data_IF_044250516597
#
_entry.id   IF_044250516597
#
_cell.length_a   1.000
_cell.length_b   1.000
_cell.length_c   1.000
_cell.angle_alpha   90.00
_cell.angle_beta   90.00
_cell.angle_gamma   90.00
#
_symmetry.space_group_name_H-M   'P 1'
#
loop_
_entity.id
_entity.type
_entity.pdbx_description
1 polymer ?
#
# COMPACT_ATOMS: atom_id res chain seq x y z
N UNK A 1 -12.73 2.68 -5.72
CA UNK A 1 -11.81 2.25 -5.08
C UNK A 1 -12.41 1.16 -3.91
N UNK A 2 -13.13 2.24 -3.23
CA UNK A 2 -14.35 1.56 -2.24
C UNK A 2 -15.12 0.25 -2.33
N UNK A 3 -15.89 0.24 -3.54
CA UNK A 3 -15.85 -1.33 -3.99
C UNK A 3 -14.91 -2.19 -4.22
N UNK A 4 -13.56 -1.80 -4.35
CA UNK A 4 -12.78 -3.03 -4.45
C UNK A 4 -11.84 -3.90 -3.48
N UNK A 5 -11.92 -2.36 -2.44
CA UNK A 5 -10.90 -1.98 -0.83
C UNK A 5 -12.00 -2.36 0.07
N UNK A 6 -12.96 -2.63 0.07
CA UNK A 6 -14.23 -2.89 0.83
C UNK A 6 -13.96 -1.14 2.57
N UNK A 7 -14.56 -1.50 3.57
CA UNK A 7 -14.12 -0.43 4.84
C UNK A 7 -12.48 -0.27 4.82
N UNK A 8 -11.74 -0.73 4.56
CA UNK A 8 -10.45 -0.18 4.49
C UNK A 8 -9.93 0.75 3.29
N UNK A 9 -10.46 1.00 2.75
CA UNK A 9 -10.26 2.13 1.82
C UNK A 9 -9.45 3.37 2.06
N UNK A 10 -9.89 3.80 2.87
CA UNK A 10 -9.57 5.19 3.53
C UNK A 10 -8.35 4.91 3.93
N UNK A 11 -7.59 3.96 5.15
CA UNK A 11 -6.74 3.51 5.43
C UNK A 11 -5.42 3.22 4.31
N UNK A 12 -5.98 2.76 3.05
CA UNK A 12 -5.29 2.22 2.01
C UNK A 12 -4.64 3.44 1.18
N UNK A 13 -5.85 4.34 0.89
CA UNK A 13 -5.60 5.86 0.36
C UNK A 13 -4.91 6.36 0.74
N UNK A 14 -4.64 6.80 2.76
CA UNK A 14 -3.37 7.39 3.30
C UNK A 14 -2.08 6.73 3.47
N UNK A 15 -2.21 5.42 3.51
CA UNK A 15 -0.72 4.52 3.35
C UNK A 15 -0.36 4.66 1.78
N UNK A 16 -1.33 5.04 0.43
CA UNK A 16 -0.84 5.07 -0.69
C UNK A 16 0.09 6.49 -1.02
N UNK A 17 -1.08 7.77 -0.85
CA UNK A 17 -0.34 8.69 -0.11
C UNK A 17 0.45 9.23 0.03
N UNK A 18 0.98 8.52 1.80
CA UNK A 18 2.16 8.50 2.48
C UNK A 18 3.23 7.94 1.55
N UNK A 19 3.47 7.06 0.77
CA UNK A 19 4.44 6.40 0.31
C UNK A 19 4.83 6.67 -1.21
N UNK A 20 3.90 8.04 -1.25
CA UNK A 20 4.30 8.36 -2.70
C UNK A 20 5.21 9.80 -2.50
N UNK A 21 4.88 10.22 -1.16
CA UNK A 21 5.77 11.82 -1.00
C UNK A 21 7.10 10.89 0.32
N UNK A 22 6.79 9.90 0.56
CA UNK A 22 8.35 9.48 1.59
C UNK A 22 9.41 9.19 0.98
N UNK A 23 10.14 10.66 1.94
CA UNK A 23 11.73 10.58 1.30
C UNK A 23 12.29 8.89 1.76
N UNK A 24 11.87 8.32 2.32
CA UNK A 24 12.59 6.54 2.41
C UNK A 24 12.80 6.13 1.01
N UNK A 25 11.38 6.18 0.29
CA UNK A 25 11.04 5.17 -0.69
C UNK A 25 11.63 6.46 -1.74
N UNK A 26 11.51 7.89 -1.90
CA UNK A 26 11.61 9.06 -3.44
C UNK A 26 13.05 8.68 -3.10
N UNK A 27 13.95 8.82 -2.82
CA UNK A 27 15.84 8.73 -2.22
C UNK A 27 16.00 7.24 -3.47
N UNK A 28 15.17 5.92 -3.02
CA UNK A 28 15.42 5.23 -3.92
C UNK A 28 15.48 5.29 -5.43
N UNK A 29 13.60 5.44 -5.66
CA UNK A 29 12.73 5.44 -6.70
C UNK A 29 12.82 6.59 -7.75
N UNK A 30 13.24 8.04 -7.13
CA UNK A 30 12.59 9.11 -7.12
C UNK A 30 11.70 9.52 -7.45
N UNK A 31 10.84 10.15 -8.28
CA UNK A 31 9.92 10.80 -7.94
C UNK A 31 9.24 9.84 -8.69
N UNK A 32 7.91 9.80 -8.29
CA UNK A 32 7.28 8.39 -8.37
C UNK A 32 5.98 8.67 -9.22
N UNK A 33 5.95 8.47 -10.74
CA UNK A 33 4.89 8.40 -11.65
C UNK A 33 3.63 8.19 -11.03
N UNK A 34 2.41 8.97 -11.08
CA UNK A 34 0.98 8.95 -10.68
C UNK A 34 0.40 7.81 -11.39
N UNK A 35 0.72 7.33 -12.98
CA UNK A 35 -0.23 6.79 -13.60
C UNK A 35 -0.19 4.91 -13.41
N UNK A 36 0.65 4.49 -12.66
CA UNK A 36 1.00 3.04 -12.79
C UNK A 36 0.75 1.99 -11.08
N UNK A 37 -0.10 3.32 -10.45
CA UNK A 37 -0.53 2.18 -9.14
C UNK A 37 -1.23 1.32 -9.08
N UNK A 38 -0.83 0.01 -8.65
CA UNK A 38 -1.73 -1.22 -9.02
C UNK A 38 -1.81 -1.69 -7.53
N UNK A 39 -2.86 -1.95 -7.32
CA UNK A 39 -3.17 -2.01 -6.09
C UNK A 39 -4.06 -3.99 -5.96
N UNK A 40 -3.57 -4.56 -5.24
CA UNK A 40 -3.55 -6.13 -5.45
C UNK A 40 -4.13 -6.31 -4.08
N UNK A 41 -4.98 -7.15 -3.70
CA UNK A 41 -5.59 -8.18 -2.99
C UNK A 41 -5.00 -9.32 -2.69
N UNK A 42 -3.91 -9.36 -2.32
CA UNK A 42 -3.53 -11.08 -2.03
C UNK A 42 -3.90 -11.79 -1.01
N UNK A 43 -4.32 -11.25 0.27
CA UNK A 43 -5.71 -12.26 0.78
C UNK A 43 -6.96 -11.51 1.31
N UNK A 44 -8.20 -12.25 1.35
CA UNK A 44 -8.85 -11.79 2.16
C UNK A 44 -9.52 -12.37 3.16
N UNK A 45 -9.58 -12.70 4.69
CA UNK A 45 -9.88 -13.30 5.41
C UNK A 45 -11.15 -12.10 6.51
N UNK A 46 -11.61 -12.28 6.99
CA UNK A 46 -12.95 -12.13 7.64
C UNK A 46 -12.34 -11.02 8.84
N UNK A 47 -11.28 -10.93 9.26
CA UNK A 47 -10.64 -10.02 10.17
C UNK A 47 -9.34 -9.68 9.85
N UNK A 48 -8.43 -9.98 8.53
CA UNK A 48 -7.51 -10.12 7.73
C UNK A 48 -7.29 -9.75 6.40
N UNK A 49 -6.25 -8.76 5.77
CA UNK A 49 -6.16 -8.65 4.68
C UNK A 49 -5.01 -8.22 3.82
N UNK A 50 -4.21 -8.63 3.22
CA UNK A 50 -3.06 -8.46 2.36
C UNK A 50 -2.79 -7.91 1.22
N UNK A 51 -2.57 -6.16 0.98
CA UNK A 51 -2.42 -5.62 0.34
C UNK A 51 -1.14 -5.40 -0.45
N UNK A 52 -0.98 -4.80 -2.43
CA UNK A 52 0.04 -5.00 -2.65
C UNK A 52 0.13 -3.72 -3.37
N UNK A 53 1.18 -2.84 -3.18
CA UNK A 53 1.14 -1.28 -3.89
C UNK A 53 2.10 -1.45 -5.08
N UNK A 54 2.13 -1.60 -5.62
CA UNK A 54 3.52 -1.02 -7.23
C UNK A 54 3.32 0.68 -7.28
N UNK A 55 4.88 1.21 -7.33
CA UNK A 55 4.94 2.11 -7.77
C UNK A 55 6.18 2.46 -8.39
N UNK A 56 5.95 3.10 -9.54
CA UNK A 56 6.83 3.21 -10.59
C UNK A 56 7.96 4.73 -10.35
N UNK A 57 8.70 4.12 -10.08
CA UNK A 57 9.34 6.01 -9.77
C UNK A 57 10.54 5.77 -11.15
N UNK A 58 10.78 7.04 -11.12
CA UNK A 58 11.91 7.58 -12.34
C UNK A 58 13.64 6.73 -12.59
N UNK A 59 13.83 6.27 -11.30
CA UNK A 59 14.99 5.67 -10.93
C UNK A 59 14.81 3.99 -10.56
N UNK A 60 14.07 3.56 -10.41
CA UNK A 60 13.01 2.14 -9.67
C UNK A 60 12.14 2.24 -9.59
N UNK A 61 11.63 0.90 -8.77
CA UNK A 61 10.33 0.51 -8.83
C UNK A 61 10.34 0.20 -7.17
N UNK A 62 9.31 0.58 -6.35
CA UNK A 62 9.03 0.21 -5.16
C UNK A 62 7.69 -0.88 -4.97
N UNK A 63 7.59 -1.86 -4.47
CA UNK A 63 6.51 -2.90 -4.05
C UNK A 63 6.67 -2.45 -2.57
N UNK A 64 5.11 -2.42 -2.43
CA UNK A 64 4.81 -2.10 -0.67
C UNK A 64 3.80 -3.09 -0.52
N UNK A 65 4.22 -3.86 0.45
CA UNK A 65 3.14 -5.01 0.60
C UNK A 65 2.52 -4.49 2.15
N UNK A 66 1.41 -4.55 2.18
CA UNK A 66 1.12 -3.93 3.61
C UNK A 66 -0.15 -5.35 4.49
N UNK A 67 0.00 -5.52 5.72
CA UNK A 67 -0.83 -6.44 6.17
C UNK A 67 -1.79 -5.66 7.11
N UNK A 68 -2.86 -5.70 7.36
CA UNK A 68 -4.03 -4.85 7.51
C UNK A 68 -4.47 -6.18 8.83
N UNK A 69 -5.77 -5.92 9.89
CA UNK A 69 -6.33 -6.78 10.75
C UNK A 69 -7.32 -5.80 11.24
N UNK A 70 -8.05 -6.39 11.59
CA UNK A 70 -9.39 -5.91 12.00
C UNK A 70 -9.15 -6.17 13.73
N UNK A 71 -9.51 -5.11 14.41
CA UNK A 71 -9.29 -5.41 15.68
C UNK A 71 -10.57 -5.55 16.55
N UNK A 72 -10.76 -5.98 17.52
CA UNK A 72 -11.60 -6.03 18.19
C UNK A 72 -13.16 -5.50 18.39
N UNK A 73 -12.19 -3.54 18.10
CA UNK A 73 -12.81 -2.68 18.21
C UNK A 73 -13.86 -2.61 16.88
N UNK A 74 -14.02 -3.11 16.18
CA UNK A 74 -14.55 -3.16 14.64
C UNK A 74 -13.24 -2.32 13.57
N UNK A 75 -12.87 -1.83 13.99
CA UNK A 75 -11.64 -0.57 13.48
C UNK A 75 -10.57 -1.47 12.77
N UNK A 76 -10.30 -1.31 11.41
CA UNK A 76 -8.99 -1.74 10.72
C UNK A 76 -7.50 -1.10 10.93
N UNK A 77 -6.70 -1.70 10.76
CA UNK A 77 -5.21 -0.88 11.25
C UNK A 77 -4.12 -1.59 10.59
N UNK A 78 -2.95 -0.92 10.12
CA UNK A 78 -2.00 -1.83 9.49
C UNK A 78 -0.98 -2.44 10.37
N UNK A 79 -1.16 -3.55 10.74
CA UNK A 79 0.00 -4.51 11.64
C UNK A 79 1.37 -4.76 11.25
N UNK A 80 1.78 -4.66 9.85
CA UNK A 80 3.00 -4.76 8.77
C UNK A 80 2.73 -4.57 7.43
N UNK A 81 4.15 -3.54 7.52
CA UNK A 81 5.04 -2.80 5.92
C UNK A 81 5.80 -3.13 5.26
N UNK A 82 6.13 -3.91 4.82
CA UNK A 82 7.91 -4.41 3.95
C UNK A 82 7.46 -3.41 2.35
N UNK A 83 8.44 -3.49 2.04
CA UNK A 83 8.77 -2.46 0.89
C UNK A 83 10.24 -3.01 -0.11
N UNK A 84 9.87 -3.64 -1.16
CA UNK A 84 10.56 -3.85 -2.02
C UNK A 84 11.19 -3.38 -2.92
N UNK A 85 12.40 -2.96 -2.95
CA UNK A 85 12.85 -1.99 -4.40
C UNK A 85 13.62 -3.27 -5.76
N UNK A 86 12.86 -2.17 -6.26
CA UNK A 86 13.44 -3.35 -8.07
C UNK A 86 13.69 -2.62 -8.95
N UNK A 87 14.85 -2.53 -9.91
CA UNK A 87 14.88 -1.69 -11.02
C UNK A 87 14.54 -2.57 -12.08
#
# INVERSE_FOLDING_TARGET
MKAVLGEPADLIAKAMSSAKVSPRITSRTGRIASKNFKVENLSAKKDSLVFRFLLDGERANATIKLWMTRRPSGNWEIVKSDTLFSK
#
